data_IF_673552124196
#
_entry.id   IF_673552124196
#
_cell.length_a   1.000
_cell.length_b   1.000
_cell.length_c   1.000
_cell.angle_alpha   90.00
_cell.angle_beta   90.00
_cell.angle_gamma   90.00
#
_symmetry.space_group_name_H-M   'P 1'
#
loop_
_entity.id
_entity.type
_entity.pdbx_description
1 polymer ?
#
# COMPACT_ATOMS: atom_id res chain seq x y z
N UNK A 1 -19.50 -11.31 -12.19
CA UNK A 1 -18.98 -9.81 -12.56
C UNK A 1 -17.34 -9.87 -11.75
N UNK A 2 -16.56 -9.70 -11.85
CA UNK A 2 -15.31 -9.97 -11.44
C UNK A 2 -15.04 -8.98 -10.33
N UNK A 3 -14.20 -9.47 -9.24
CA UNK A 3 -14.30 -8.79 -8.20
C UNK A 3 -13.04 -7.76 -8.04
N UNK A 4 -13.28 -6.57 -7.86
CA UNK A 4 -12.17 -5.70 -8.02
C UNK A 4 -11.00 -5.59 -7.18
N UNK A 5 -11.49 -6.34 -6.29
CA UNK A 5 -10.27 -6.60 -4.70
C UNK A 5 -9.65 -7.99 -5.00
N UNK A 6 -8.23 -8.87 -4.01
CA UNK A 6 -8.28 -10.13 -3.76
C UNK A 6 -8.96 -10.26 -2.27
N UNK A 7 -9.07 -11.27 -1.90
CA UNK A 7 -9.86 -11.64 -0.87
C UNK A 7 -10.84 -11.84 -0.61
N UNK A 8 -11.81 -11.81 -1.29
CA UNK A 8 -13.13 -12.60 -1.66
C UNK A 8 -13.32 -13.92 -1.17
N UNK A 9 -13.34 -14.24 0.17
CA UNK A 9 -13.00 -15.60 0.67
C UNK A 9 -14.67 -16.14 0.63
N UNK A 10 -15.37 -15.08 0.95
CA UNK A 10 -16.95 -15.22 1.62
C UNK A 10 -17.62 -16.14 0.16
N UNK A 11 -17.38 -15.80 -0.90
CA UNK A 11 -18.14 -16.98 -2.19
C UNK A 11 -17.97 -17.43 -2.64
N UNK A 12 -17.13 -18.02 -2.10
CA UNK A 12 -16.11 -19.86 -2.80
C UNK A 12 -15.98 -19.95 -1.00
N UNK A 13 -15.53 -21.10 -1.38
CA UNK A 13 -15.04 -22.61 -0.77
C UNK A 13 -13.52 -22.19 -0.84
N UNK A 14 -13.06 -21.55 0.12
CA UNK A 14 -11.42 -21.54 -0.13
C UNK A 14 -10.66 -21.88 0.94
N UNK A 15 -9.96 -22.53 0.58
CA UNK A 15 -8.50 -23.53 1.55
C UNK A 15 -7.95 -22.30 2.22
N UNK A 16 -7.10 -21.97 0.43
CA UNK A 16 -6.03 -20.80 0.83
C UNK A 16 -6.12 -20.08 0.06
N UNK A 17 -5.75 -19.23 0.47
CA UNK A 17 -6.14 -17.34 -0.17
C UNK A 17 -4.93 -17.00 -0.52
N UNK A 18 -4.48 -17.09 -1.61
CA UNK A 18 -2.94 -16.25 -2.19
C UNK A 18 -3.40 -15.02 -3.20
N UNK A 19 -5.19 -14.42 -3.39
CA UNK A 19 -5.24 -13.40 -3.58
C UNK A 19 -4.97 -12.36 -2.84
N UNK A 20 -4.87 -12.56 -1.72
CA UNK A 20 -4.60 -11.20 -0.99
C UNK A 20 -3.31 -11.31 -0.33
N UNK A 21 -2.64 -10.19 -0.77
CA UNK A 21 -1.48 -10.28 0.14
C UNK A 21 -0.79 -10.07 0.91
N UNK A 22 -0.95 -10.83 2.40
CA UNK A 22 -0.94 -10.37 3.75
C UNK A 22 0.53 -11.42 4.21
N UNK A 23 1.11 -10.76 5.10
CA UNK A 23 2.28 -11.41 5.99
C UNK A 23 1.84 -12.61 6.10
N UNK A 24 3.15 -13.72 5.42
CA UNK A 24 2.25 -15.35 5.71
C UNK A 24 2.69 -15.47 7.10
N UNK A 25 3.47 -14.70 8.13
CA UNK A 25 3.24 -15.33 9.47
C UNK A 25 2.25 -14.99 10.55
N UNK A 26 1.57 -14.26 9.69
CA UNK A 26 0.28 -14.62 10.46
C UNK A 26 0.22 -13.17 11.67
N UNK A 27 -0.59 -12.77 12.40
CA UNK A 27 -0.63 -11.72 13.65
C UNK A 27 0.36 -11.93 14.46
N UNK A 28 1.21 -10.84 14.72
CA UNK A 28 2.00 -10.96 15.77
C UNK A 28 1.25 -10.98 17.45
N UNK A 29 1.55 -11.89 18.17
CA UNK A 29 1.03 -12.28 19.37
C UNK A 29 0.74 -10.91 20.43
N UNK A 30 1.85 -10.48 20.33
CA UNK A 30 1.77 -8.50 20.43
C UNK A 30 0.56 -8.26 20.62
N UNK A 31 0.49 -7.78 19.15
CA UNK A 31 -0.80 -7.21 18.51
C UNK A 31 -2.01 -7.57 18.98
N UNK A 32 -2.30 -9.06 19.18
CA UNK A 32 -3.20 -9.83 19.42
C UNK A 32 -3.20 -9.67 21.02
N UNK A 33 -2.45 -9.25 22.42
CA UNK A 33 -2.31 -9.01 23.30
C UNK A 33 -3.13 -7.27 23.38
N UNK A 34 -2.49 -6.31 22.73
CA UNK A 34 -3.30 -4.84 22.55
C UNK A 34 -4.40 -5.15 22.32
N UNK A 35 -4.83 -5.74 21.63
CA UNK A 35 -6.24 -5.44 20.78
C UNK A 35 -7.03 -5.53 21.93
N UNK A 36 -6.72 -7.17 22.48
CA UNK A 36 -7.29 -7.48 23.55
C UNK A 36 -7.29 -6.62 24.80
N UNK A 37 -6.72 -6.02 25.29
CA UNK A 37 -6.77 -5.77 26.84
C UNK A 37 -7.55 -4.20 26.27
N UNK A 38 -8.19 -4.14 25.35
CA UNK A 38 -8.64 -2.47 25.27
C UNK A 38 -10.20 -2.89 25.34
N UNK A 39 -10.57 -4.14 25.33
CA UNK A 39 -12.13 -4.51 25.72
C UNK A 39 -12.99 -3.77 26.77
N UNK A 40 -12.05 -3.27 27.39
CA UNK A 40 -13.00 -2.60 28.95
C UNK A 40 -12.86 -1.22 27.98
N UNK A 41 -12.37 -0.46 27.31
CA UNK A 41 -12.52 0.99 27.03
C UNK A 41 -13.60 1.31 25.71
N UNK A 42 -14.07 0.27 24.81
CA UNK A 42 -14.69 0.36 24.15
C UNK A 42 -15.81 1.05 24.74
N UNK A 43 -16.83 1.59 25.55
CA UNK A 43 -17.62 1.98 25.76
C UNK A 43 -17.70 3.36 25.27
N UNK A 44 -15.86 3.50 25.56
CA UNK A 44 -15.41 4.97 25.24
C UNK A 44 -15.28 5.40 23.70
N UNK A 45 -15.31 6.44 23.01
CA UNK A 45 -15.25 7.08 21.80
C UNK A 45 -13.51 6.95 21.72
N UNK A 46 -12.82 6.44 20.91
CA UNK A 46 -11.48 6.60 20.53
C UNK A 46 -10.71 8.08 20.75
N UNK A 47 -9.38 7.94 20.59
CA UNK A 47 -8.90 9.42 20.70
C UNK A 47 -8.65 9.72 19.01
N UNK A 48 -9.59 10.89 18.69
CA UNK A 48 -9.97 11.28 17.01
C UNK A 48 -8.60 12.18 16.72
N UNK A 49 -7.78 11.91 17.34
CA UNK A 49 -6.68 12.77 16.89
C UNK A 49 -5.39 11.80 16.81
N UNK A 50 -5.71 10.23 17.16
CA UNK A 50 -4.59 9.48 17.50
C UNK A 50 -3.03 10.04 18.44
N UNK A 51 -3.47 10.81 19.24
CA UNK A 51 -2.20 11.43 19.73
C UNK A 51 -1.31 10.40 20.14
N UNK A 52 -1.53 9.66 20.64
CA UNK A 52 -0.65 8.56 21.18
C UNK A 52 0.68 7.73 20.22
N UNK A 53 -0.32 7.10 19.25
CA UNK A 53 0.06 6.52 18.18
C UNK A 53 1.04 7.64 16.88
N UNK A 54 0.31 8.87 16.76
CA UNK A 54 1.27 10.06 16.11
C UNK A 54 2.73 10.09 16.83
N UNK A 55 2.75 10.16 18.32
CA UNK A 55 3.84 10.66 19.04
C UNK A 55 4.95 9.22 18.86
N UNK A 56 4.65 7.75 18.67
CA UNK A 56 5.02 6.76 18.37
C UNK A 56 5.48 6.30 16.97
N UNK A 57 5.22 6.95 16.22
CA UNK A 57 5.03 7.17 14.48
C UNK A 57 6.43 8.30 14.15
N UNK A 58 5.91 9.33 14.79
CA UNK A 58 6.77 10.17 14.80
C UNK A 58 8.52 9.93 15.24
N UNK A 59 8.70 9.00 16.56
CA UNK A 59 9.78 8.52 16.96
C UNK A 59 10.38 7.79 15.90
N UNK A 60 9.42 6.60 15.22
CA UNK A 60 9.66 5.36 13.79
C UNK A 60 10.08 6.13 12.74
N UNK A 61 9.39 6.83 12.27
CA UNK A 61 9.53 7.36 10.84
C UNK A 61 10.23 8.93 11.02
N UNK A 62 10.74 9.59 12.33
CA UNK A 62 11.40 10.41 12.17
C UNK A 62 11.00 11.81 11.42
N UNK A 63 9.19 12.02 11.22
CA UNK A 63 8.65 13.08 11.08
C UNK A 63 8.25 13.61 12.66
N UNK A 64 7.50 14.74 12.25
CA UNK A 64 7.11 15.23 13.09
C UNK A 64 5.52 15.01 13.44
N UNK A 65 5.00 14.65 14.84
CA UNK A 65 3.82 14.11 15.12
C UNK A 65 2.60 15.01 14.20
N UNK A 66 2.56 16.17 14.16
CA UNK A 66 1.76 17.37 13.61
C UNK A 66 1.25 16.85 11.92
N UNK A 67 2.80 16.48 11.15
CA UNK A 67 2.93 15.62 9.84
C UNK A 67 2.13 14.19 9.76
N UNK A 68 1.92 14.09 10.88
CA UNK A 68 1.16 12.83 10.45
C UNK A 68 -0.49 12.54 10.82
N UNK A 69 -0.69 11.64 9.45
CA UNK A 69 -2.34 11.50 9.77
C UNK A 69 -2.98 10.48 9.78
N UNK A 70 -3.00 9.58 11.18
CA UNK A 70 -3.83 7.95 11.04
C UNK A 70 -4.68 8.34 10.22
N UNK A 71 -5.42 7.00 9.35
CA UNK A 71 -6.47 6.67 8.74
C UNK A 71 -6.83 4.92 9.47
N UNK A 72 -8.22 4.55 8.93
CA UNK A 72 -8.71 3.06 8.44
C UNK A 72 -8.14 2.70 7.17
N UNK A 73 -6.97 2.73 7.70
CA UNK A 73 -6.28 1.60 6.81
C UNK A 73 -5.49 2.84 5.35
N UNK A 74 -4.63 2.28 4.91
CA UNK A 74 -3.98 3.00 3.51
C UNK A 74 -5.52 3.72 2.49
N UNK A 75 -6.06 2.94 2.22
CA UNK A 75 -7.40 2.90 1.65
C UNK A 75 -8.13 4.63 1.81
N UNK A 76 -8.51 4.42 3.14
CA UNK A 76 -9.54 5.76 3.65
C UNK A 76 -8.25 7.29 3.72
N UNK A 77 -6.85 7.21 3.58
CA UNK A 77 -5.96 8.28 3.52
C UNK A 77 -6.03 8.51 1.91
N UNK A 78 -6.32 7.63 0.97
CA UNK A 78 -6.09 7.92 -0.29
C UNK A 78 -6.93 8.31 -0.37
N UNK A 79 -8.53 8.36 0.02
CA UNK A 79 -9.79 9.21 -0.23
C UNK A 79 -9.41 11.11 0.16
N UNK A 80 -8.77 10.24 1.71
CA UNK A 80 -8.57 11.77 2.43
C UNK A 80 -7.86 12.91 1.88
N UNK A 81 -6.72 11.79 1.04
CA UNK A 81 -5.99 13.11 -0.30
C UNK A 81 -6.52 13.45 -0.91
N UNK A 82 -6.97 13.04 -2.55
CA UNK A 82 -8.06 13.08 -3.07
C UNK A 82 -9.00 14.10 -3.05
N UNK A 83 -9.79 13.95 -1.71
CA UNK A 83 -10.67 15.40 -0.95
C UNK A 83 -10.29 16.44 -0.53
N UNK A 84 -8.89 16.48 0.01
CA UNK A 84 -8.44 17.52 0.39
C UNK A 84 -7.50 18.19 -0.56
N UNK A 85 -7.31 17.94 -1.89
CA UNK A 85 -6.40 18.29 -2.95
C UNK A 85 -7.29 18.67 -3.74
N UNK A 86 -8.71 17.95 -4.41
CA UNK A 86 -9.19 18.39 -5.87
C UNK A 86 -8.60 18.51 -6.60
N UNK A 87 -7.20 17.38 -7.30
CA UNK A 87 -6.79 18.02 -8.22
C UNK A 87 -7.56 18.01 -9.51
N UNK A 88 -7.33 18.51 -10.09
CA UNK A 88 -8.46 18.83 -12.06
C UNK A 88 -7.57 17.60 -13.18
N UNK A 89 -6.38 17.44 -12.69
CA UNK A 89 -5.55 15.96 -13.42
C UNK A 89 -5.02 15.44 -12.82
N UNK A 90 -4.53 13.84 -12.43
CA UNK A 90 -3.82 13.30 -11.80
C UNK A 90 -2.94 12.18 -12.91
N UNK A 91 -1.49 12.08 -12.56
CA UNK A 91 -1.24 10.83 -13.04
C UNK A 91 -1.11 9.65 -12.47
N UNK A 92 -1.59 8.61 -12.71
CA UNK A 92 -1.07 7.48 -12.55
C UNK A 92 -0.16 6.34 -13.05
N UNK A 93 0.58 5.30 -12.76
CA UNK A 93 1.17 4.61 -13.31
C UNK A 93 0.63 3.15 -13.39
N UNK A 94 0.30 2.73 -14.61
CA UNK A 94 -0.28 1.39 -14.48
C UNK A 94 0.20 0.48 -15.20
N UNK A 95 0.02 -1.02 -14.67
CA UNK A 95 -1.21 -1.16 -13.87
C UNK A 95 -0.95 -1.02 -12.51
N UNK A 96 -1.95 -0.62 -11.97
CA UNK A 96 -1.97 -0.06 -10.40
C UNK A 96 -2.69 -0.63 -9.54
N UNK A 97 -2.82 -0.50 -8.04
CA UNK A 97 -3.93 -0.14 -7.18
C UNK A 97 -5.17 0.22 -7.66
N UNK A 98 -6.15 -0.17 -7.90
CA UNK A 98 -8.05 0.26 -8.46
C UNK A 98 -8.28 1.78 -7.82
N UNK A 99 -7.66 1.56 -6.19
CA UNK A 99 -8.28 2.81 -5.82
C UNK A 99 -7.44 3.94 -5.86
N UNK A 100 -6.57 4.02 -6.38
CA UNK A 100 -6.07 5.38 -6.55
C UNK A 100 -6.86 6.19 -7.93
N UNK A 101 -7.11 5.58 -8.70
CA UNK A 101 -8.13 6.13 -9.76
C UNK A 101 -9.52 6.13 -9.15
N UNK A 102 -10.26 5.57 -8.56
CA UNK A 102 -11.61 5.53 -8.07
C UNK A 102 -11.47 6.96 -7.01
N UNK A 103 -10.81 7.08 -5.87
CA UNK A 103 -10.43 7.92 -5.01
C UNK A 103 -9.97 9.79 -6.00
N UNK A 104 -9.32 9.57 -6.68
CA UNK A 104 -9.57 10.74 -7.66
C UNK A 104 -10.33 10.96 -8.28
N UNK A 105 -11.01 9.87 -8.79
CA UNK A 105 -12.37 10.05 -9.92
C UNK A 105 -13.67 10.64 -8.27
N UNK A 106 -13.76 10.37 -7.65
CA UNK A 106 -14.64 10.74 -6.71
C UNK A 106 -14.51 12.14 -6.27
N UNK A 107 -13.07 12.44 -6.42
CA UNK A 107 -13.02 14.18 -6.20
C UNK A 107 -12.93 14.64 -7.22
N UNK A 108 -13.27 14.22 -8.45
CA UNK A 108 -14.09 14.59 -9.39
C UNK A 108 -12.69 15.04 -10.42
N UNK A 109 -11.55 13.94 -10.28
CA UNK A 109 -10.14 14.78 -11.09
C UNK A 109 -10.41 13.71 -12.28
N UNK A 110 -9.99 14.53 -13.19
CA UNK A 110 -9.48 13.74 -14.80
C UNK A 110 -8.06 13.07 -14.44
N UNK A 111 -8.26 11.78 -14.33
CA UNK A 111 -7.16 10.50 -14.38
C UNK A 111 -6.17 10.24 -15.52
N UNK A 112 -5.54 10.63 -15.66
CA UNK A 112 -4.07 9.98 -16.81
C UNK A 112 -3.29 8.65 -16.47
N UNK A 113 -2.71 8.22 -17.34
CA UNK A 113 -2.58 7.21 -17.18
C UNK A 113 -0.87 7.39 -18.03
N UNK A 114 0.08 6.86 -17.34
CA UNK A 114 1.47 6.38 -17.66
C UNK A 114 0.99 4.41 -17.73
N UNK A 115 1.44 4.02 -18.80
CA UNK A 115 1.44 2.70 -19.21
C UNK A 115 3.50 1.99 -19.25
N UNK A 116 3.87 1.53 -18.66
CA UNK A 116 4.97 0.75 -18.99
C UNK A 116 4.87 -0.04 -20.42
N UNK A 117 5.92 -1.11 -20.50
CA UNK A 117 6.14 -1.36 -21.74
C UNK A 117 5.58 -3.32 -21.16
N UNK A 118 5.05 -3.57 -21.95
CA UNK A 118 4.50 -5.37 -21.33
C UNK A 118 5.69 -5.91 -21.27
N UNK A 119 6.58 -5.95 -21.76
CA UNK A 119 7.66 -6.77 -21.91
C UNK A 119 8.39 -7.21 -20.84
N UNK A 120 8.83 -5.73 -19.91
CA UNK A 120 9.06 -5.69 -19.04
C UNK A 120 8.09 -5.34 -18.19
N UNK A 121 7.19 -5.84 -17.76
CA UNK A 121 5.77 -6.10 -16.98
C UNK A 121 5.70 -4.59 -16.49
N UNK A 122 5.51 -3.96 -17.88
CA UNK A 122 5.08 -2.50 -17.33
C UNK A 122 6.01 -1.75 -15.99
N UNK A 123 6.90 -1.81 -15.72
CA UNK A 123 8.07 -1.62 -15.17
C UNK A 123 8.18 -0.07 -15.29
N UNK A 124 8.08 0.65 -14.47
CA UNK A 124 8.23 2.12 -14.59
C UNK A 124 9.43 2.69 -14.92
N UNK A 125 9.70 3.68 -15.73
CA UNK A 125 11.02 4.23 -16.46
C UNK A 125 11.26 5.42 -16.78
N UNK A 126 12.16 6.45 -16.94
CA UNK A 126 12.29 7.75 -17.76
C UNK A 126 11.43 8.23 -18.52
N UNK A 127 9.97 7.17 -19.12
CA UNK A 127 9.54 7.63 -20.06
C UNK A 127 8.03 8.13 -19.43
N UNK A 128 7.91 8.26 -18.01
CA UNK A 128 7.32 8.64 -17.64
C UNK A 128 6.70 10.43 -17.48
N UNK A 129 8.25 10.75 -17.23
CA UNK A 129 8.81 11.85 -17.50
C UNK A 129 8.08 13.06 -18.82
N UNK A 130 7.74 12.40 -19.83
CA UNK A 130 7.09 13.16 -20.82
C UNK A 130 5.77 13.47 -20.48
N UNK A 131 4.77 12.85 -19.51
CA UNK A 131 3.47 13.04 -19.05
C UNK A 131 3.77 13.92 -17.85
N UNK A 132 4.77 13.70 -16.85
CA UNK A 132 4.95 14.73 -15.79
C UNK A 132 4.86 16.53 -16.76
N UNK A 133 6.01 16.61 -17.57
CA UNK A 133 6.12 17.86 -18.00
C UNK A 133 4.79 18.08 -18.68
N UNK A 134 3.73 17.43 -18.56
CA UNK A 134 2.23 17.78 -19.05
C UNK A 134 1.81 18.69 -17.97
N UNK A 135 2.33 18.69 -16.72
CA UNK A 135 2.10 18.80 -15.50
C UNK A 135 0.47 18.89 -14.31
N UNK A 136 0.64 17.55 -14.80
CA UNK A 136 -0.47 16.89 -14.08
C UNK A 136 -0.26 17.98 -12.23
N UNK A 137 -1.83 18.01 -11.62
CA UNK A 137 -1.69 18.52 -10.53
C UNK A 137 -1.27 17.58 -9.13
N UNK A 138 -1.06 16.39 -9.86
CA UNK A 138 -1.06 15.46 -8.71
C UNK A 138 -0.60 14.40 -9.70
N UNK A 139 0.84 13.08 -8.59
CA UNK A 139 1.20 12.13 -9.48
C UNK A 139 0.95 11.09 -8.19
N UNK A 140 0.28 9.91 -8.41
CA UNK A 140 0.02 8.68 -7.51
C UNK A 140 1.79 7.15 -8.28
N UNK A 141 1.94 7.10 -7.12
CA UNK A 141 2.66 6.40 -7.87
C UNK A 141 2.90 5.07 -6.35
N UNK A 142 3.57 3.96 -6.60
CA UNK A 142 3.26 2.88 -5.42
C UNK A 142 5.14 1.91 -5.71
N UNK A 143 5.18 1.85 -4.55
CA UNK A 143 6.75 1.45 -4.50
C UNK A 143 7.01 0.08 -2.83
N UNK A 144 6.59 -1.31 -3.01
CA UNK A 144 6.58 -2.04 -4.29
C UNK A 144 5.50 -1.75 -5.19
N UNK A 145 5.18 -1.56 -6.19
CA UNK A 145 4.05 -1.40 -7.12
C UNK A 145 3.06 -2.87 -6.86
N UNK A 146 1.74 -2.66 -6.71
CA UNK A 146 0.99 -3.30 -6.96
C UNK A 146 0.27 -3.60 -7.90
N UNK A 147 0.40 -4.36 -9.21
CA UNK A 147 0.55 -5.49 -9.23
C UNK A 147 1.84 -6.41 -9.00
N UNK A 148 2.72 -5.48 -9.81
CA UNK A 148 3.90 -5.74 -10.40
C UNK A 148 4.93 -6.29 -9.36
N UNK A 149 5.13 -5.94 -8.08
CA UNK A 149 5.71 -6.22 -6.91
C UNK A 149 7.02 -5.29 -7.02
N UNK A 150 7.24 -4.58 -8.20
CA UNK A 150 8.98 -3.95 -8.09
C UNK A 150 8.75 -2.74 -7.52
N UNK A 151 10.01 -2.60 -7.07
CA UNK A 151 10.41 -1.52 -6.11
C UNK A 151 10.71 -0.32 -7.49
N UNK A 152 10.61 1.22 -7.57
CA UNK A 152 10.98 2.29 -8.34
C UNK A 152 12.48 2.41 -7.72
N UNK A 153 13.67 2.07 -8.81
CA UNK A 153 14.92 2.64 -8.26
C UNK A 153 15.05 3.77 -7.74
N UNK A 154 16.08 4.03 -6.57
CA UNK A 154 16.26 4.96 -5.95
C UNK A 154 16.13 6.12 -6.61
N UNK A 155 17.50 6.53 -7.52
CA UNK A 155 17.80 7.68 -8.56
C UNK A 155 16.69 7.91 -9.34
N UNK A 156 15.22 6.87 -9.52
CA UNK A 156 14.83 7.30 -10.36
C UNK A 156 13.34 8.01 -9.84
N UNK A 157 13.25 7.22 -8.49
CA UNK A 157 12.36 8.01 -7.49
C UNK A 157 12.52 9.65 -7.06
N UNK A 158 14.04 9.52 -6.90
CA UNK A 158 14.60 10.84 -6.20
C UNK A 158 14.45 11.85 -7.48
N UNK A 159 14.55 11.77 -9.01
CA UNK A 159 14.52 12.52 -10.16
C UNK A 159 13.27 12.72 -10.45
N UNK A 160 11.94 11.63 -10.12
CA UNK A 160 10.61 12.28 -9.95
C UNK A 160 10.26 12.87 -9.20
N UNK A 161 10.93 13.24 -7.59
CA UNK A 161 10.43 13.83 -6.70
C UNK A 161 10.63 15.56 -7.08
N UNK A 162 12.13 15.37 -7.55
CA UNK A 162 12.32 16.60 -7.77
C UNK A 162 11.81 17.17 -8.93
N UNK A 163 11.62 16.69 -10.18
CA UNK A 163 10.63 16.99 -11.21
C UNK A 163 9.28 17.44 -10.80
N UNK A 164 8.85 16.91 -10.02
CA UNK A 164 7.19 17.30 -9.24
C UNK A 164 7.36 18.53 -8.61
N UNK A 165 8.37 18.91 -7.81
CA UNK A 165 8.66 19.70 -6.58
C UNK A 165 8.98 20.87 -7.76
N UNK A 166 9.74 21.05 -8.64
CA UNK A 166 9.95 22.21 -9.61
C UNK A 166 8.89 22.30 -10.61
N UNK A 167 8.01 21.70 -10.32
CA UNK A 167 6.93 22.07 -11.64
C UNK A 167 5.57 22.06 -10.57
N UNK A 168 5.68 22.09 -8.96
CA UNK A 168 4.26 22.35 -8.21
C UNK A 168 2.84 21.22 -8.22
N UNK A 169 3.55 19.69 -8.56
CA UNK A 169 3.00 18.62 -9.07
C UNK A 169 3.08 17.96 -7.53
N UNK A 170 1.73 17.96 -6.56
CA UNK A 170 1.74 16.91 -5.44
C UNK A 170 2.13 15.22 -5.98
N UNK A 171 3.00 14.99 -5.06
CA UNK A 171 3.63 13.45 -5.14
C UNK A 171 3.04 12.68 -4.21
N UNK A 172 2.21 11.50 -4.19
CA UNK A 172 1.58 10.37 -3.34
C UNK A 172 2.15 9.37 -3.47
N UNK A 173 3.01 8.93 -2.48
CA UNK A 173 3.28 7.41 -2.42
C UNK A 173 3.15 6.59 -1.76
N UNK A 174 2.18 5.51 -2.05
CA UNK A 174 1.92 4.20 -2.06
C UNK A 174 3.17 3.66 -1.46
N UNK A 175 3.58 3.18 -0.32
CA UNK A 175 4.95 2.33 0.54
C UNK A 175 4.30 0.99 1.11
N UNK A 176 2.79 0.71 1.01
CA UNK A 176 2.52 0.03 1.92
C UNK A 176 3.52 -1.45 1.92
N UNK A 177 3.99 -1.85 0.87
CA UNK A 177 4.94 -2.96 1.00
C UNK A 177 6.51 -2.97 1.21
N UNK A 178 6.60 -1.62 1.34
CA UNK A 178 8.34 -1.35 1.37
C UNK A 178 8.71 -2.20 2.47
N UNK A 179 8.07 -2.26 3.54
CA UNK A 179 8.61 -3.06 5.27
C UNK A 179 8.77 -4.22 5.33
N UNK A 180 8.15 -4.72 3.68
CA UNK A 180 8.55 -6.67 3.44
C UNK A 180 9.31 -6.74 2.57
N UNK A 181 10.17 -5.58 2.31
CA UNK A 181 11.46 -6.06 1.16
C UNK A 181 12.65 -5.41 1.64
N UNK A 182 13.75 -5.81 0.94
CA UNK A 182 15.18 -6.04 1.56
C UNK A 182 15.34 -4.03 1.51
N UNK A 183 14.35 -3.39 0.80
CA UNK A 183 15.07 -1.82 0.78
C UNK A 183 13.88 -1.09 1.55
N UNK A 184 13.40 -1.63 3.06
CA UNK A 184 12.80 -1.32 3.75
C UNK A 184 13.76 0.01 4.46
N UNK A 185 14.79 0.19 4.74
CA UNK A 185 15.33 1.25 4.95
C UNK A 185 16.02 2.25 3.83
N UNK A 186 15.51 2.05 2.90
CA UNK A 186 15.07 2.97 1.59
C UNK A 186 15.10 4.57 1.86
N UNK A 187 15.52 5.85 1.92
CA UNK A 187 15.56 6.73 2.01
C UNK A 187 14.01 7.18 1.19
N UNK A 188 12.82 7.46 1.39
CA UNK A 188 11.79 8.27 0.80
C UNK A 188 12.12 9.93 0.67
N UNK A 189 11.61 10.70 -0.93
CA UNK A 189 11.56 11.94 -0.81
C UNK A 189 10.64 12.63 0.43
N UNK A 190 11.31 13.47 0.88
CA UNK A 190 10.05 14.23 2.12
C UNK A 190 9.16 15.09 1.26
N UNK A 191 9.34 15.58 0.04
CA UNK A 191 8.34 16.73 -0.34
C UNK A 191 7.30 15.59 -0.75
N UNK A 192 7.24 14.17 -1.03
CA UNK A 192 6.26 13.77 -0.79
C UNK A 192 5.12 13.54 0.29
N UNK A 193 3.77 12.97 0.29
CA UNK A 193 3.12 12.78 1.15
C UNK A 193 3.12 11.00 0.70
N UNK A 194 3.43 10.10 1.76
CA UNK A 194 3.91 8.99 1.67
C UNK A 194 2.44 7.94 2.70
N UNK A 195 2.14 7.09 1.91
CA UNK A 195 0.73 6.18 2.29
C UNK A 195 1.67 5.08 2.94
N UNK A 196 1.30 4.76 3.97
CA UNK A 196 1.28 3.24 4.41
C UNK A 196 0.30 2.85 5.16
N UNK A 197 0.26 1.53 6.03
CA UNK A 197 -0.59 0.75 6.41
C UNK A 197 0.05 -0.69 6.99
N UNK A 198 -0.45 -0.77 8.45
CA UNK A 198 -0.35 -2.45 8.94
C UNK A 198 -0.60 -3.39 8.39
N UNK A 199 -2.11 -3.14 7.29
CA UNK A 199 -2.65 -4.12 7.23
C UNK A 199 -1.89 -5.31 6.26
N UNK A 200 -0.92 -5.05 5.75
CA UNK A 200 -0.23 -5.77 4.65
C UNK A 200 1.03 -6.72 5.37
N UNK A 201 1.82 -5.86 5.83
CA UNK A 201 3.23 -5.95 6.66
C UNK A 201 3.01 -6.96 8.32
N UNK A 202 1.58 -6.76 9.14
CA UNK A 202 1.93 -6.78 10.18
C UNK A 202 0.94 -8.12 10.34
N UNK A 203 0.17 -8.90 8.88
CA UNK A 203 -1.15 -9.56 8.94
C UNK A 203 -2.48 -8.91 9.56
N UNK A 204 -2.76 -7.33 10.12
CA UNK A 204 -3.97 -7.03 11.05
C UNK A 204 -5.22 -6.42 9.56
N UNK A 205 -5.31 -7.17 8.12
CA UNK A 205 -5.95 -6.03 7.23
C UNK A 205 -7.44 -6.16 7.88
N UNK A 206 -8.42 -6.87 9.10
CA UNK A 206 -9.40 -6.76 9.61
C UNK A 206 -9.35 -5.50 10.12
N UNK A 207 -8.75 -4.87 11.21
CA UNK A 207 -8.17 -4.00 12.05
C UNK A 207 -8.29 -2.51 11.18
N UNK A 208 -7.98 -2.42 10.19
CA UNK A 208 -7.87 -0.96 9.26
C UNK A 208 -7.27 0.06 10.16
N UNK A 209 -5.61 -0.36 9.83
CA UNK A 209 -5.01 0.61 10.29
C UNK A 209 -4.06 1.31 9.42
N UNK A 210 -3.94 2.34 8.94
CA UNK A 210 -3.04 3.17 8.48
C UNK A 210 -2.48 4.58 8.78
N UNK A 211 -1.12 5.20 8.14
CA UNK A 211 -0.66 6.47 8.27
C UNK A 211 -0.37 7.07 6.96
N UNK A 212 -0.33 8.26 7.31
CA UNK A 212 0.43 8.67 6.08
C UNK A 212 1.26 9.87 6.97
N UNK A 213 2.36 9.94 6.23
CA UNK A 213 3.70 11.51 6.63
C UNK A 213 3.68 12.48 5.47
N UNK A 214 3.30 13.14 6.00
CA UNK A 214 3.28 14.18 5.13
C UNK A 214 4.62 15.59 5.21
N UNK A 215 4.70 16.37 3.94
CA UNK A 215 5.73 17.14 3.88
C UNK A 215 6.17 18.55 5.10
N UNK A 216 4.67 18.48 5.34
CA UNK A 216 4.25 19.60 6.77
C UNK A 216 2.94 19.51 7.32
N UNK A 217 2.59 20.35 8.30
CA UNK A 217 1.44 20.37 8.97
C UNK A 217 0.58 20.51 8.17
N UNK A 218 0.40 21.77 7.50
CA UNK A 218 -0.35 22.21 6.96
C UNK A 218 -1.28 21.35 5.68
N UNK A 219 -0.36 20.60 4.92
CA UNK A 219 -0.77 19.44 3.79
C UNK A 219 -1.40 18.19 5.57
N UNK A 220 -1.26 18.13 6.10
CA UNK A 220 -1.60 17.25 7.19
C UNK A 220 -2.86 17.30 7.70
N UNK A 221 -2.95 19.06 8.10
CA UNK A 221 -4.37 18.84 9.02
C UNK A 221 -5.24 19.58 7.87
N UNK A 222 -4.99 19.52 6.83
CA UNK A 222 -5.90 19.49 5.09
C UNK A 222 -6.46 17.71 4.69
N UNK A 223 -5.35 16.90 4.85
CA UNK A 223 -5.98 16.11 4.79
C UNK A 223 -7.08 15.42 6.34
N UNK A 224 -6.32 15.62 7.55
CA UNK A 224 -6.98 15.33 8.71
C UNK A 224 -8.94 15.81 8.40
N UNK A 225 -8.83 16.69 8.01
CA UNK A 225 -10.32 17.41 7.85
C UNK A 225 -10.94 16.82 7.54
N UNK A 226 -10.40 16.05 6.01
CA UNK A 226 -11.53 15.77 5.29
C UNK A 226 -11.95 13.81 5.37
N UNK A 227 -11.64 13.82 7.07
CA UNK A 227 -11.98 12.43 7.49
C UNK A 227 -12.84 12.84 8.76
N UNK A 228 -13.37 11.66 8.48
CA UNK A 228 -14.32 11.47 9.75
C UNK A 228 -14.29 10.96 10.72
N UNK A 229 -14.38 11.72 12.35
CA UNK A 229 -14.07 12.02 13.37
C UNK A 229 -13.99 10.39 13.86
N UNK A 230 -13.31 9.71 15.22
CA UNK A 230 -13.27 8.71 15.14
C UNK A 230 -13.00 7.11 14.17
N UNK A 231 -12.62 7.71 12.90
CA UNK A 231 -12.41 7.19 11.69
C UNK A 231 -11.33 5.65 12.27
N UNK A 232 -10.79 5.68 12.89
CA UNK A 232 -9.35 5.06 13.90
C UNK A 232 -10.12 4.32 15.46
N UNK A 233 -10.18 2.96 15.18
CA UNK A 233 -11.01 2.78 16.18
C UNK A 233 -9.95 2.17 17.42
N UNK A 234 -10.51 2.50 18.89
CA UNK A 234 -9.40 1.89 20.15
C UNK A 234 -8.55 0.74 19.49
N UNK A 235 -9.31 -0.30 19.49
CA UNK A 235 -8.78 -1.46 19.01
C UNK A 235 -7.47 -1.38 17.97
N UNK A 236 -8.05 -0.39 17.13
CA UNK A 236 -6.71 -0.12 16.26
C UNK A 236 -5.47 0.39 16.17
N UNK A 237 -6.00 1.96 17.17
CA UNK A 237 -5.23 2.48 17.28
C UNK A 237 -4.19 1.50 18.54
N UNK A 238 -4.34 0.69 19.30
CA UNK A 238 -3.06 -0.05 20.52
C UNK A 238 -2.79 -1.30 19.40
N UNK A 239 -3.53 -1.54 18.17
CA UNK A 239 -2.70 -2.39 16.98
C UNK A 239 -1.49 -2.12 16.76
N UNK A 240 -1.58 -0.54 15.99
CA UNK A 240 -0.74 0.12 15.72
C UNK A 240 0.42 0.26 16.43
N UNK A 241 -0.04 0.60 17.58
CA UNK A 241 1.61 1.19 18.65
C UNK A 241 2.05 -0.25 18.94
N UNK A 242 1.20 -1.77 19.30
CA UNK A 242 2.16 -3.04 19.01
C UNK A 242 2.74 -3.12 18.24
N UNK A 243 2.52 -2.96 17.13
CA UNK A 243 3.30 -2.83 15.89
C UNK A 243 4.09 -2.34 15.20
N UNK A 244 4.47 -1.45 15.98
CA UNK A 244 5.79 -0.22 16.01
C UNK A 244 7.01 -1.21 17.04
N UNK A 245 6.42 -2.04 17.85
CA UNK A 245 7.29 -3.12 18.08
C UNK A 245 8.37 -4.42 18.01
N UNK A 246 7.01 -4.81 16.78
CA UNK A 246 7.46 -5.97 16.32
C UNK A 246 8.77 -6.15 15.06
N UNK A 247 9.61 -5.59 15.36
CA UNK A 247 11.00 -5.50 14.18
C UNK A 247 11.81 -6.53 13.83
N UNK A 248 11.71 -7.46 14.81
CA UNK A 248 12.55 -8.77 14.97
C UNK A 248 11.22 -10.13 14.01
N UNK A 249 9.89 -9.53 14.41
CA UNK A 249 8.49 -9.61 13.19
C UNK A 249 9.22 -9.54 11.71
N UNK A 250 9.18 -8.28 11.48
CA UNK A 250 9.58 -7.84 10.33
C UNK A 250 10.73 -8.53 9.39
N UNK A 251 11.89 -8.62 10.43
CA UNK A 251 13.03 -9.35 9.76
C UNK A 251 12.39 -10.95 9.74
N UNK A 252 12.53 -11.54 10.05
CA UNK A 252 12.12 -12.79 9.55
C UNK A 252 11.02 -13.37 8.41
N UNK A 253 10.02 -11.78 8.26
CA UNK A 253 8.74 -11.53 7.58
C UNK A 253 9.82 -11.93 6.06
N UNK A 254 10.98 -10.87 6.31
CA UNK A 254 11.62 -10.36 5.24
C UNK A 254 12.81 -11.71 5.11
N UNK A 255 13.72 -12.99 5.25
CA UNK A 255 13.89 -13.85 5.35
C UNK A 255 13.01 -14.50 4.69
N UNK A 256 11.96 -14.90 5.14
CA UNK A 256 10.79 -15.92 4.90
C UNK A 256 10.81 -15.50 3.46
N UNK A 257 9.80 -14.32 3.26
CA UNK A 257 9.43 -13.71 1.54
C UNK A 257 10.85 -14.07 0.70
N UNK A 258 11.64 -13.76 1.00
CA UNK A 258 13.03 -13.67 0.08
C UNK A 258 13.03 -15.07 -0.49
N UNK A 259 13.23 -16.32 0.60
CA UNK A 259 13.22 -17.82 -0.10
C UNK A 259 12.00 -18.30 -0.89
N UNK A 260 10.78 -18.35 0.09
CA UNK A 260 10.06 -18.73 -0.54
C UNK A 260 9.24 -17.98 -1.98
N UNK A 261 9.57 -16.39 -2.33
CA UNK A 261 9.25 -16.17 -3.15
C UNK A 261 10.17 -16.52 -4.63
N UNK A 262 11.58 -16.78 -4.32
CA UNK A 262 12.94 -17.34 -5.34
C UNK A 262 11.94 -18.69 -5.45
N UNK A 263 11.69 -19.54 -4.54
CA UNK A 263 11.32 -20.80 -4.82
C UNK A 263 10.14 -20.73 -5.87
N UNK A 264 9.00 -19.88 -5.55
CA UNK A 264 7.61 -20.14 -6.41
C UNK A 264 7.99 -19.63 -7.55
N UNK A 265 8.53 -18.20 -8.16
CA UNK A 265 9.21 -17.53 -8.97
C UNK A 265 9.93 -19.00 -9.92
N UNK A 266 10.76 -19.73 -9.64
CA UNK A 266 11.70 -21.27 -9.97
C UNK A 266 10.66 -22.13 -10.47
N UNK A 267 9.56 -22.38 -9.40
CA UNK A 267 8.42 -23.31 -9.83
C UNK A 267 7.22 -23.12 -10.49
N UNK A 268 6.62 -21.96 -10.43
CA UNK A 268 5.69 -21.20 -11.59
C UNK A 268 6.71 -20.83 -12.78
N UNK A 269 7.90 -20.90 -13.42
CA UNK A 269 8.83 -20.59 -14.49
C UNK A 269 8.50 -22.12 -15.04
N UNK A 270 9.03 -23.23 -14.43
CA UNK A 270 9.45 -24.78 -14.86
C UNK A 270 7.76 -24.89 -14.84
N UNK A 271 6.62 -24.57 -14.79
CA UNK A 271 5.63 -25.14 -15.16
C UNK A 271 5.13 -24.00 -16.12
N UNK A 272 5.80 -23.36 -17.37
CA UNK A 272 5.30 -22.57 -18.42
C UNK A 272 5.27 -21.09 -18.11
N UNK A 273 4.82 -21.09 -16.59
CA UNK A 273 4.17 -19.65 -16.44
C UNK A 273 6.04 -18.40 -16.95
N UNK A 274 4.90 -17.10 -17.56
CA UNK A 274 6.24 -16.19 -17.40
C UNK A 274 6.12 -15.42 -16.22
N UNK A 275 6.92 -15.31 -15.46
CA UNK A 275 6.78 -14.55 -13.95
C UNK A 275 7.55 -12.94 -13.85
N UNK A 276 7.07 -12.31 -13.58
CA UNK A 276 7.19 -11.19 -12.69
C UNK A 276 8.58 -11.00 -11.81
N UNK A 277 9.86 -10.26 -12.02
CA UNK A 277 10.23 -10.20 -11.08
C UNK A 277 9.71 -9.20 -10.09
N UNK A 278 9.77 -9.43 -8.44
CA UNK A 278 9.59 -8.71 -7.58
C UNK A 278 9.97 -8.68 -6.48
N UNK A 279 9.76 -7.61 -5.36
CA UNK A 279 10.60 -7.12 -4.31
C UNK A 279 9.59 -7.36 -3.19
N UNK A 280 7.95 -7.80 -3.59
CA UNK A 280 6.91 -7.66 -2.62
C UNK A 280 7.05 -8.95 -2.20
N UNK A 281 5.70 -9.23 -0.94
CA UNK A 281 5.40 -10.79 -0.92
C UNK A 281 4.48 -11.27 -1.87
N UNK A 282 4.74 -10.84 -3.01
CA UNK A 282 3.57 -11.55 -4.14
C UNK A 282 3.84 -11.59 -5.66
N UNK A 283 3.67 -11.88 -6.71
CA UNK A 283 4.41 -12.49 -7.72
C UNK A 283 3.33 -12.15 -9.05
N UNK A 284 3.18 -11.14 -9.80
CA UNK A 284 2.61 -11.18 -11.07
C UNK A 284 2.91 -12.20 -12.19
N UNK A 285 2.21 -12.84 -12.82
CA UNK A 285 3.00 -14.11 -13.61
C UNK A 285 1.75 -14.29 -14.75
N UNK A 286 1.90 -14.60 -15.86
CA UNK A 286 0.92 -15.10 -16.94
C UNK A 286 1.09 -16.12 -17.08
N UNK A 287 0.14 -16.86 -17.06
CA UNK A 287 0.12 -18.58 -17.30
C UNK A 287 -1.16 -18.78 -18.34
N UNK A 288 -1.30 -19.49 -18.84
CA UNK A 288 -2.67 -19.77 -19.77
C UNK A 288 -3.84 -19.61 -18.87
N UNK A 289 -5.06 -19.69 -19.95
CA UNK A 289 -6.16 -19.01 -19.52
C UNK A 289 -6.97 -19.92 -18.65
N UNK A 290 -7.77 -19.54 -18.00
CA UNK A 290 -8.60 -20.53 -16.79
C UNK A 290 -7.70 -21.10 -15.68
N UNK A 291 -6.29 -20.26 -14.97
CA UNK A 291 -5.71 -21.08 -13.94
C UNK A 291 -6.26 -20.86 -13.30
N UNK A 292 -6.77 -19.42 -13.05
CA UNK A 292 -7.71 -18.81 -11.86
C UNK A 292 -8.90 -19.94 -10.95
N UNK A 293 -9.49 -20.30 -12.14
CA UNK A 293 -10.57 -20.98 -12.06
C UNK A 293 -10.57 -22.62 -11.71
N UNK A 294 -9.60 -23.08 -12.53
CA UNK A 294 -8.91 -24.66 -12.25
C UNK A 294 -8.48 -24.88 -10.58
N UNK A 295 -8.11 -23.67 -9.97
CA UNK A 295 -7.32 -23.60 -9.01
C UNK A 295 -8.61 -23.34 -7.72
N UNK A 296 -9.51 -22.01 -8.13
CA UNK A 296 -10.87 -22.21 -7.38
C UNK A 296 -11.46 -23.46 -6.92
N UNK A 297 -11.45 -24.46 -8.42
CA UNK A 297 -12.06 -25.44 -8.25
C UNK A 297 -11.20 -26.56 -7.26
N UNK A 298 -10.53 -26.56 -6.60
CA UNK A 298 -9.15 -26.94 -5.56
C UNK A 298 -9.43 -26.41 -4.26
N UNK A 299 -10.17 -25.33 -4.69
CA UNK A 299 -9.76 -24.41 -3.39
C UNK A 299 -8.73 -23.37 -3.00
N UNK A 300 -8.16 -23.41 -4.46
CA UNK A 300 -6.98 -21.93 -3.68
C UNK A 300 -7.31 -20.88 -4.25
N UNK A 301 -7.58 -19.89 -4.22
CA UNK A 301 -7.74 -18.52 -4.54
C UNK A 301 -6.52 -17.93 -4.86
N UNK A 302 -6.56 -17.39 -6.36
CA UNK A 302 -5.71 -16.46 -6.65
C UNK A 302 -6.26 -15.25 -7.62
N UNK A 303 -5.75 -13.85 -7.51
CA UNK A 303 -6.18 -12.88 -7.87
C UNK A 303 -5.90 -12.69 -9.70
N UNK A 304 -6.72 -12.88 -10.22
CA UNK A 304 -6.71 -12.63 -11.96
C UNK A 304 -6.74 -11.49 -11.91
N UNK A 305 -5.13 -10.86 -12.76
CA UNK A 305 -5.13 -9.90 -13.45
C UNK A 305 -5.34 -9.16 -14.78
N UNK A 306 -6.74 -10.28 -15.32
CA UNK A 306 -7.31 -9.99 -16.28
C UNK A 306 -8.38 -8.39 -16.13
N UNK A 307 -7.80 -7.06 -16.43
CA UNK A 307 -8.67 -6.14 -16.49
C UNK A 307 -8.24 -5.00 -17.94
#
# INVERSE_FOLDING_TARGET
MQDPHGGNIYTHSVKLDFSANINPLGTPDGILRAVTATADQWAHYPDPSCRVLSVALSEREGYPAEHIVCGSGADDLLFRIAYAFRPKTALIAEPCFGEYRRALEASGCQVLSHRGQKPAFFALSEAIFSEIEKKPDMLVLCTPNNPTGRLIAPALLDAIAKKCEDLGILLVLDICFLSLTAAYAQKLPRTAILVNAFTKSHAIPGLRIGYALCPDAETAQKIREQGQFWSVSTPAQAAGLAALQEDAYLENARTLIAEERQYLAKNLTAMGCTVCPSDANFLLFQSEPGLADRLLGQGILIRSCAN
#
